data_IF_759798169554
#
_entry.id   IF_759798169554
#
_cell.length_a   1.000
_cell.length_b   1.000
_cell.length_c   1.000
_cell.angle_alpha   90.00
_cell.angle_beta   90.00
_cell.angle_gamma   90.00
#
_symmetry.space_group_name_H-M   'P 1'
#
loop_
_entity.id
_entity.type
_entity.pdbx_description
1 polymer ?
#
# COMPACT_ATOMS: atom_id res chain seq x y z
N UNK A 1 12.18 16.67 -6.85
CA UNK A 1 12.70 15.30 -7.52
C UNK A 1 11.42 14.66 -7.74
N UNK A 2 10.98 14.30 -9.37
CA UNK A 2 10.01 13.96 -9.83
C UNK A 2 10.36 12.23 -9.70
N UNK A 3 9.41 11.44 -8.37
CA UNK A 3 9.87 10.46 -8.70
C UNK A 3 9.15 9.58 -9.63
N UNK A 4 9.89 8.76 -10.38
CA UNK A 4 9.66 7.83 -11.48
C UNK A 4 8.34 6.74 -11.29
N UNK A 5 7.86 6.95 -11.64
CA UNK A 5 6.33 5.66 -11.27
C UNK A 5 6.63 4.38 -11.17
N UNK A 6 6.16 3.13 -10.59
CA UNK A 6 6.90 1.95 -10.48
C UNK A 6 6.18 1.33 -11.55
N UNK A 7 5.27 1.79 -11.98
CA UNK A 7 4.51 1.16 -13.10
C UNK A 7 4.77 1.96 -14.68
N UNK A 8 4.26 0.80 -15.29
CA UNK A 8 4.42 1.31 -16.99
C UNK A 8 3.12 1.56 -17.60
N UNK A 9 2.42 2.93 -17.33
CA UNK A 9 0.84 3.02 -17.50
C UNK A 9 0.33 2.58 -19.35
N UNK A 10 1.43 2.72 -19.90
CA UNK A 10 0.78 2.55 -21.24
C UNK A 10 1.03 0.84 -21.37
N UNK A 11 0.76 0.29 -20.37
CA UNK A 11 1.10 -1.29 -20.54
C UNK A 11 -0.62 -1.94 -20.10
N UNK A 12 -1.29 -0.74 -19.25
CA UNK A 12 -2.72 -1.24 -18.81
C UNK A 12 -3.69 -1.86 -19.76
N UNK A 13 -3.85 -3.31 -19.19
CA UNK A 13 -4.78 -3.70 -19.93
C UNK A 13 -5.83 -4.41 -19.15
N UNK A 14 -7.10 -3.87 -19.66
CA UNK A 14 -8.46 -4.60 -19.16
C UNK A 14 -8.43 -6.05 -19.10
N UNK A 15 -8.58 -6.99 -18.10
CA UNK A 15 -9.21 -8.38 -17.80
C UNK A 15 -10.70 -8.69 -17.87
N UNK A 16 -11.14 -8.35 -16.64
CA UNK A 16 -12.70 -9.08 -16.52
C UNK A 16 -13.38 -7.74 -15.57
N UNK A 17 -14.81 -7.80 -15.43
CA UNK A 17 -15.63 -6.97 -14.23
C UNK A 17 -15.17 -7.71 -13.17
N UNK A 18 -15.12 -6.99 -12.17
CA UNK A 18 -15.08 -7.29 -10.65
C UNK A 18 -15.81 -6.58 -9.77
N UNK A 19 -16.14 -7.18 -8.76
CA UNK A 19 -16.84 -6.36 -7.26
C UNK A 19 -16.36 -6.44 -5.91
N UNK A 20 -16.01 -5.62 -5.51
CA UNK A 20 -15.29 -5.83 -4.10
C UNK A 20 -16.29 -5.97 -3.02
N UNK A 21 -15.80 -6.85 -1.97
CA UNK A 21 -17.43 -7.53 -1.45
C UNK A 21 -17.47 -6.65 -0.32
N UNK A 22 -17.64 -5.12 0.09
CA UNK A 22 -17.85 -4.61 0.55
C UNK A 22 -19.45 -4.20 1.13
N UNK A 23 -19.43 -3.98 2.31
CA UNK A 23 -20.99 -3.82 3.09
C UNK A 23 -21.90 -3.29 1.66
N UNK A 24 -21.20 -2.13 1.40
CA UNK A 24 -21.70 -1.73 -0.13
C UNK A 24 -20.75 -2.12 -0.99
N UNK A 25 -21.10 -2.73 -2.15
CA UNK A 25 -20.14 -3.64 -3.07
C UNK A 25 -19.62 -2.37 -3.77
N UNK A 26 -18.36 -2.91 -3.91
CA UNK A 26 -17.37 -1.21 -5.29
C UNK A 26 -17.62 -1.99 -6.46
N UNK A 27 -18.36 -1.72 -7.35
CA UNK A 27 -17.98 -2.27 -9.10
C UNK A 27 -16.98 -1.77 -9.65
N UNK A 28 -16.41 -2.46 -10.71
CA UNK A 28 -14.82 -2.16 -11.21
C UNK A 28 -14.34 -3.10 -11.98
N UNK A 29 -13.09 -3.06 -12.49
CA UNK A 29 -12.83 -3.75 -13.10
C UNK A 29 -11.20 -4.37 -12.84
N UNK A 30 -10.44 -5.45 -13.21
CA UNK A 30 -9.16 -6.29 -12.97
C UNK A 30 -9.11 -5.59 -13.95
N UNK A 31 -7.57 -5.34 -13.31
CA UNK A 31 -6.56 -4.95 -14.71
C UNK A 31 -5.36 -5.21 -14.62
N UNK A 32 -4.26 -5.92 -16.19
CA UNK A 32 -3.27 -6.02 -15.75
C UNK A 32 -2.33 -4.92 -16.04
N UNK A 33 -1.12 -4.56 -15.06
CA UNK A 33 -0.03 -3.43 -15.67
C UNK A 33 1.47 -3.68 -15.04
N UNK A 34 2.45 -3.66 -16.32
CA UNK A 34 3.27 -3.92 -16.41
C UNK A 34 4.26 -2.96 -15.39
N UNK A 35 5.09 -3.75 -14.27
CA UNK A 35 6.24 -2.76 -13.37
C UNK A 35 7.45 -2.41 -14.30
N UNK A 36 7.92 -1.36 -14.07
CA UNK A 36 9.32 -0.71 -14.30
C UNK A 36 10.74 -2.31 -14.54
N UNK A 37 10.43 -2.57 -13.75
CA UNK A 37 11.27 -4.51 -13.45
C UNK A 37 10.61 -5.00 -14.95
N UNK A 38 9.93 -5.14 -15.22
CA UNK A 38 9.10 -5.58 -16.33
C UNK A 38 8.43 -7.08 -16.13
N UNK A 39 8.08 -7.16 -14.91
CA UNK A 39 7.28 -8.20 -14.16
C UNK A 39 5.58 -7.83 -14.25
N UNK A 40 4.77 -8.48 -13.98
CA UNK A 40 3.27 -7.94 -14.49
C UNK A 40 2.69 -8.21 -13.11
N UNK A 41 1.79 -7.22 -13.06
CA UNK A 41 0.65 -7.51 -11.69
C UNK A 41 -1.07 -7.26 -11.85
N UNK A 42 -1.53 -7.62 -11.00
CA UNK A 42 -3.26 -7.29 -11.00
C UNK A 42 -3.21 -6.15 -10.08
N UNK A 43 -4.11 -5.37 -10.79
CA UNK A 43 -4.81 -3.91 -10.00
C UNK A 43 -5.96 -4.26 -9.91
N UNK A 44 -7.09 -3.42 -9.28
CA UNK A 44 -8.40 -3.14 -9.52
C UNK A 44 -8.19 -1.69 -9.37
N UNK A 45 -9.57 -1.43 -10.36
CA UNK A 45 -9.92 -0.12 -10.64
C UNK A 45 -11.26 0.31 -10.53
N UNK A 46 -11.99 1.22 -9.60
CA UNK A 46 -13.52 1.06 -9.83
C UNK A 46 -14.18 2.12 -10.49
N UNK A 47 -15.22 1.48 -10.96
CA UNK A 47 -16.24 2.27 -12.23
C UNK A 47 -16.25 3.86 -11.65
N UNK A 48 -16.21 4.31 -10.47
CA UNK A 48 -16.38 5.15 -10.19
C UNK A 48 -15.04 6.26 -10.65
N UNK A 49 -13.80 5.54 -10.84
CA UNK A 49 -12.76 6.54 -11.14
C UNK A 49 -12.62 7.41 -9.86
N UNK A 50 -12.52 6.82 -8.82
CA UNK A 50 -12.36 7.67 -7.38
C UNK A 50 -11.79 6.49 -6.24
N UNK A 51 -12.51 6.03 -6.47
CA UNK A 51 -12.40 4.42 -5.19
C UNK A 51 -10.56 3.83 -5.29
N UNK A 52 -9.86 4.12 -4.39
CA UNK A 52 -8.67 3.09 -3.94
C UNK A 52 -8.74 2.70 -2.17
N UNK A 53 -7.62 1.81 -2.55
CA UNK A 53 -7.18 1.75 -0.96
C UNK A 53 -6.16 1.84 -0.75
N UNK A 54 -5.27 0.68 0.33
CA UNK A 54 -4.34 1.44 1.08
C UNK A 54 -3.17 1.59 -0.27
N UNK A 55 -3.14 0.14 -0.83
CA UNK A 55 -2.19 -0.37 -1.83
C UNK A 55 -1.67 0.68 -2.95
N UNK A 56 -3.04 1.17 -3.22
CA UNK A 56 -2.94 2.47 -4.55
C UNK A 56 -2.09 3.46 -4.20
N UNK A 57 -2.25 3.70 -2.52
CA UNK A 57 -1.71 5.22 -2.10
C UNK A 57 -0.23 4.86 -2.12
N UNK A 58 0.17 3.05 -1.12
CA UNK A 58 1.37 3.62 -0.99
C UNK A 58 2.25 3.51 -1.74
N UNK A 59 1.84 2.83 -3.38
CA UNK A 59 2.80 2.42 -4.14
C UNK A 59 2.94 3.33 -5.45
N UNK A 60 2.21 4.48 -5.42
CA UNK A 60 1.37 5.51 -6.15
C UNK A 60 0.61 5.12 -7.84
N UNK A 61 -0.20 4.12 -7.25
CA UNK A 61 -1.19 3.65 -7.45
C UNK A 61 -2.73 4.71 -8.09
N UNK A 62 -2.78 5.91 -6.94
CA UNK A 62 -3.03 6.83 -7.21
C UNK A 62 -3.13 7.60 -8.75
N UNK A 63 -2.01 7.98 -9.21
CA UNK A 63 -1.26 8.68 -9.92
C UNK A 63 -1.71 8.46 -11.41
N UNK A 64 -2.43 7.00 -11.82
CA UNK A 64 -2.76 6.20 -12.64
C UNK A 64 -3.61 7.02 -13.55
N UNK A 65 -3.36 7.32 -15.08
CA UNK A 65 -4.09 7.64 -16.23
C UNK A 65 -5.44 7.32 -15.78
N UNK A 66 -6.32 7.35 -16.25
CA UNK A 66 -7.92 7.00 -16.50
C UNK A 66 -8.69 6.59 -14.36
N UNK A 67 -8.01 7.13 -13.74
CA UNK A 67 -8.18 6.95 -12.37
C UNK A 67 -7.50 6.30 -11.11
N UNK A 68 -7.55 6.27 -10.10
CA UNK A 68 -6.66 5.52 -8.96
C UNK A 68 -6.88 3.90 -9.44
N UNK A 69 -5.69 3.13 -9.15
CA UNK A 69 -5.82 1.87 -9.18
C UNK A 69 -4.99 1.09 -7.83
N UNK A 70 -5.36 0.25 -7.59
CA UNK A 70 -4.73 -0.38 -6.47
C UNK A 70 -4.54 -2.09 -6.45
N UNK A 71 -3.64 -2.39 -6.30
CA UNK A 71 -2.93 -3.67 -5.70
C UNK A 71 -3.25 -4.21 -5.23
N UNK A 72 -4.49 -5.47 -5.12
CA UNK A 72 -5.11 -6.05 -4.18
C UNK A 72 -4.80 -7.28 -3.50
N UNK A 73 -4.49 -8.21 -4.97
CA UNK A 73 -3.53 -9.61 -4.55
C UNK A 73 -2.06 -9.45 -3.45
N UNK A 74 -2.25 -10.61 -2.64
CA UNK A 74 -0.49 -10.72 -1.55
C UNK A 74 0.44 -10.95 -2.57
N UNK A 75 0.28 -11.16 -3.61
CA UNK A 75 1.05 -11.72 -4.93
C UNK A 75 1.73 -10.48 -5.38
N UNK A 76 0.73 -9.54 -5.91
CA UNK A 76 1.38 -8.91 -6.51
C UNK A 76 2.25 -7.56 -6.09
N UNK A 77 1.03 -7.47 -4.49
CA UNK A 77 2.02 -6.52 -3.41
C UNK A 77 3.25 -6.90 -3.36
N UNK A 78 3.57 -8.64 -2.75
CA UNK A 78 5.04 -8.90 -2.23
C UNK A 78 6.00 -8.50 -3.85
N UNK A 79 4.87 -8.59 -4.93
CA UNK A 79 6.09 -8.71 -6.19
C UNK A 79 6.43 -7.19 -6.13
N UNK A 80 5.51 -6.03 -6.49
CA UNK A 80 6.29 -4.85 -5.85
C UNK A 80 7.18 -4.24 -5.04
N UNK A 81 7.35 -5.03 -3.97
CA UNK A 81 8.15 -5.09 -2.50
C UNK A 81 9.27 -5.55 -2.69
N UNK A 82 9.61 -6.74 -3.51
CA UNK A 82 10.65 -7.26 -4.34
C UNK A 82 10.99 -6.35 -4.90
N UNK A 83 10.70 -6.34 -6.07
CA UNK A 83 11.76 -5.37 -7.34
C UNK A 83 11.61 -4.21 -6.39
N UNK A 84 11.32 -3.14 -6.10
CA UNK A 84 11.57 -1.67 -5.99
C UNK A 84 11.60 -1.41 -3.89
N UNK A 85 11.11 -2.44 -3.54
CA UNK A 85 11.45 -2.01 -2.03
C UNK A 85 12.58 -2.84 -1.26
N UNK A 86 13.85 -2.23 -0.60
CA UNK A 86 14.24 -3.62 0.16
C UNK A 86 13.83 -3.42 2.09
N UNK A 87 13.77 -4.05 2.54
CA UNK A 87 13.71 -4.28 4.30
C UNK A 87 14.74 -3.00 5.21
N UNK A 88 13.41 -2.56 5.70
CA UNK A 88 14.75 -1.40 7.20
C UNK A 88 14.32 -2.58 8.00
N UNK A 89 15.92 -2.77 8.46
CA UNK A 89 16.06 -3.17 9.68
C UNK A 89 17.36 -2.65 10.99
N UNK A 90 17.18 -2.58 11.77
CA UNK A 90 15.35 -2.00 12.46
C UNK A 90 15.04 -1.39 11.91
N UNK A 91 13.57 -1.27 12.12
CA UNK A 91 12.37 -0.65 11.84
C UNK A 91 12.62 0.77 12.56
N UNK A 92 13.43 0.67 13.49
CA UNK A 92 13.41 2.26 14.25
C UNK A 92 14.38 2.96 13.04
N UNK A 93 15.11 2.66 12.08
CA UNK A 93 15.65 3.29 11.66
C UNK A 93 14.97 4.03 10.23
N UNK A 94 13.73 3.81 10.01
CA UNK A 94 12.58 4.16 9.20
C UNK A 94 12.71 5.65 9.13
N UNK A 95 12.72 6.10 7.90
CA UNK A 95 12.46 7.44 7.44
C UNK A 95 11.39 7.75 7.00
N UNK A 96 10.87 9.36 6.88
CA UNK A 96 9.73 9.72 5.81
C UNK A 96 9.59 9.21 4.97
N UNK A 97 8.74 8.73 4.58
CA UNK A 97 8.78 8.17 2.91
C UNK A 97 8.59 6.48 2.39
N UNK A 98 9.33 5.83 3.57
CA UNK A 98 9.18 4.58 3.75
C UNK A 98 7.52 3.65 3.95
N UNK A 99 7.77 2.55 3.13
CA UNK A 99 6.32 2.22 3.41
C UNK A 99 6.04 1.13 4.67
N UNK A 100 5.36 1.30 5.71
CA UNK A 100 4.66 -0.14 6.85
C UNK A 100 3.89 -0.69 5.90
N UNK A 101 4.22 -2.24 6.16
CA UNK A 101 3.14 -3.18 5.45
C UNK A 101 2.79 -4.25 6.65
N UNK A 102 1.55 -4.60 6.26
CA UNK A 102 0.69 -5.69 7.53
C UNK A 102 0.51 -6.39 6.90
N UNK A 103 0.70 -7.89 7.98
CA UNK A 103 0.69 -9.53 6.99
C UNK A 103 -0.83 -9.96 7.49
N UNK A 104 -1.60 -10.49 7.07
CA UNK A 104 -2.29 -11.73 7.71
C UNK A 104 -1.42 -12.80 8.14
N UNK A 105 -2.25 -14.06 8.31
CA UNK A 105 -1.28 -15.32 9.20
C UNK A 105 -0.95 -16.47 8.26
N UNK A 106 -0.73 -15.47 6.95
CA UNK A 106 -0.51 -16.79 6.08
C UNK A 106 0.62 -15.78 5.20
N UNK A 107 1.19 -14.32 5.69
CA UNK A 107 2.39 -14.14 5.42
C UNK A 107 2.03 -13.22 4.18
N UNK A 108 0.41 -13.14 3.39
CA UNK A 108 0.06 -11.82 2.81
C UNK A 108 -0.02 -11.23 3.11
N UNK A 109 0.21 -9.63 2.37
CA UNK A 109 -0.16 -8.09 2.59
C UNK A 109 -1.39 -7.73 2.92
N UNK A 110 -2.22 -7.32 3.62
CA UNK A 110 -3.19 -6.75 3.63
C UNK A 110 -3.52 -5.52 3.89
N UNK A 111 -2.33 -4.72 4.41
CA UNK A 111 -2.72 -3.69 4.49
C UNK A 111 -1.46 -2.20 4.44
N UNK A 112 -1.00 -1.46 3.88
CA UNK A 112 0.20 -0.49 3.73
C UNK A 112 0.10 1.45 4.03
N UNK A 113 0.80 1.32 4.37
CA UNK A 113 0.31 2.94 5.02
C UNK A 113 1.88 3.80 4.55
N UNK A 114 2.07 5.52 4.36
CA UNK A 114 3.54 5.48 4.26
C UNK A 114 3.47 6.53 5.01
N UNK A 115 5.00 6.29 5.83
CA UNK A 115 5.41 6.93 6.84
C UNK A 115 5.97 8.40 6.62
N UNK A 116 5.56 9.00 7.10
CA UNK A 116 4.78 10.63 7.32
C UNK A 116 5.87 11.61 8.30
N UNK A 117 5.61 10.81 9.94
CA UNK A 117 7.00 11.23 10.30
C UNK A 117 7.36 10.14 11.40
N UNK A 118 7.97 9.34 11.32
CA UNK A 118 9.01 8.64 12.24
C UNK A 118 9.49 9.00 13.49
N UNK A 119 9.02 8.37 14.57
CA UNK A 119 9.82 7.98 15.79
C UNK A 119 10.46 7.29 16.27
N UNK A 120 11.66 7.39 15.91
CA UNK A 120 12.60 6.79 16.52
C UNK A 120 12.39 6.28 17.97
N UNK A 121 12.01 5.05 18.31
CA UNK A 121 12.41 4.41 19.88
C UNK A 121 14.36 4.51 20.49
N UNK A 122 14.47 4.65 21.47
CA UNK A 122 15.49 4.93 21.95
C UNK A 122 16.22 3.73 22.72
N UNK A 123 15.55 2.73 22.53
CA UNK A 123 15.88 1.21 22.89
C UNK A 123 14.42 0.19 22.35
N UNK A 124 15.00 -0.01 21.10
CA UNK A 124 13.91 -0.95 20.17
C UNK A 124 14.29 -1.57 18.51
N UNK A 125 13.77 -2.36 18.28
CA UNK A 125 14.36 -2.23 17.12
C UNK A 125 12.97 -1.88 16.39
N UNK A 126 11.90 -1.41 16.42
CA UNK A 126 10.24 -0.82 16.46
C UNK A 126 10.37 0.32 16.29
N UNK A 127 9.36 1.00 15.27
CA UNK A 127 8.97 2.70 15.25
C UNK A 127 8.46 2.41 17.00
N UNK A 128 8.14 4.11 17.27
CA UNK A 128 7.04 4.51 17.88
C UNK A 128 5.74 4.74 18.05
N UNK A 129 5.40 4.12 18.86
CA UNK A 129 3.33 4.64 18.12
C UNK A 129 2.99 5.52 18.01
N UNK A 130 3.85 6.42 18.45
CA UNK A 130 3.20 7.60 17.94
C UNK A 130 3.64 8.49 16.96
N UNK A 131 4.50 7.86 16.05
CA UNK A 131 4.78 7.86 15.02
C UNK A 131 3.63 8.24 13.77
N UNK A 132 3.68 9.01 12.69
CA UNK A 132 2.73 9.40 11.66
C UNK A 132 2.77 8.76 10.36
N UNK A 133 1.04 8.11 9.85
CA UNK A 133 1.81 7.48 8.63
C UNK A 133 0.63 7.92 7.58
N UNK A 134 0.20 8.40 6.62
CA UNK A 134 -0.91 8.29 5.57
C UNK A 134 -1.09 7.08 4.80
N UNK A 135 -2.44 6.86 5.58
CA UNK A 135 -3.02 5.56 5.23
C UNK A 135 -4.52 6.22 4.48
N UNK A 136 -4.66 5.06 3.91
CA UNK A 136 -6.18 4.52 2.80
C UNK A 136 -6.71 3.82 3.77
N UNK A 137 -7.89 3.28 4.56
CA UNK A 137 -8.51 1.94 4.65
C UNK A 137 -9.73 1.97 3.80
N UNK A 138 -9.98 1.06 2.75
CA UNK A 138 -11.29 1.01 2.10
C UNK A 138 -12.15 1.79 1.91
N UNK A 139 -13.29 2.32 2.17
CA UNK A 139 -14.26 3.50 1.99
C UNK A 139 -13.54 4.55 3.00
N UNK A 140 -12.75 4.55 3.94
CA UNK A 140 -12.96 5.44 5.20
C UNK A 140 -11.60 6.57 3.95
N UNK A 141 -11.96 7.89 4.19
CA UNK A 141 -10.76 8.92 3.33
C UNK A 141 -9.53 8.66 3.95
N UNK A 142 -8.58 8.99 2.84
CA UNK A 142 -6.69 8.86 3.33
C UNK A 142 -7.00 10.18 4.37
N UNK A 143 -6.08 10.06 5.58
CA UNK A 143 -5.69 10.32 6.80
C UNK A 143 -4.45 10.33 7.23
N UNK A 144 -3.74 11.20 7.78
CA UNK A 144 -2.70 10.74 8.49
C UNK A 144 -3.25 10.29 9.93
N UNK A 145 -2.76 8.98 10.60
CA UNK A 145 -2.82 8.73 11.40
C UNK A 145 -1.63 8.21 12.24
N UNK A 146 -1.64 8.07 13.53
CA UNK A 146 -0.66 7.30 14.41
C UNK A 146 -0.56 5.84 14.22
N UNK A 147 0.74 5.01 14.26
CA UNK A 147 0.97 3.73 14.16
C UNK A 147 0.11 3.11 15.40
N UNK A 148 -0.19 3.80 16.33
CA UNK A 148 -1.02 3.50 17.40
C UNK A 148 -2.32 2.87 16.42
N UNK A 149 -2.81 3.80 16.25
CA UNK A 149 -4.33 3.71 15.36
C UNK A 149 -4.70 2.70 14.41
N UNK A 150 -3.57 2.27 13.46
CA UNK A 150 -3.21 0.98 12.88
C UNK A 150 -3.34 -0.15 13.88
N UNK A 151 -2.95 -0.67 14.71
CA UNK A 151 -2.25 -1.19 15.58
C UNK A 151 -3.46 -1.38 16.57
N UNK A 152 -3.88 -0.89 17.05
CA UNK A 152 -4.87 -0.84 18.10
C UNK A 152 -6.47 -0.36 17.28
N UNK A 153 -6.59 0.21 16.84
CA UNK A 153 -7.67 0.98 16.57
C UNK A 153 -9.35 0.52 15.97
N UNK A 154 -10.12 0.34 15.87
CA UNK A 154 -11.84 -0.27 15.06
C UNK A 154 -10.66 -0.67 14.26
N UNK A 155 -10.33 -0.50 13.06
CA UNK A 155 -9.45 -0.92 11.96
C UNK A 155 -7.77 -1.38 11.80
N UNK A 156 -7.80 -2.00 13.52
CA UNK A 156 -5.94 -2.88 13.52
C UNK A 156 -6.27 -3.92 12.47
N UNK A 157 -4.76 -3.29 12.16
CA UNK A 157 -3.90 -4.83 10.98
C UNK A 157 -3.18 -5.19 12.30
N UNK A 158 -3.09 -5.36 13.47
CA UNK A 158 -2.26 -5.67 14.40
C UNK A 158 -0.62 -5.39 14.59
N UNK A 159 0.13 -5.85 15.73
CA UNK A 159 1.17 -4.95 15.54
C UNK A 159 2.53 -5.96 14.80
N UNK A 160 1.34 -6.87 13.47
CA UNK A 160 2.48 -7.37 12.70
C UNK A 160 3.01 -6.57 11.66
N UNK A 161 3.96 -5.81 11.49
CA UNK A 161 4.08 -4.98 10.16
C UNK A 161 5.42 -5.31 10.32
N UNK A 162 5.71 -5.33 8.75
CA UNK A 162 7.51 -4.56 8.34
C UNK A 162 7.53 -3.67 7.90
N UNK A 163 8.88 -2.46 7.46
CA UNK A 163 8.97 -1.27 7.34
C UNK A 163 9.97 -1.47 5.62
N UNK A 164 9.34 -1.14 4.43
CA UNK A 164 10.44 -0.68 3.37
C UNK A 164 10.53 0.48 3.23
N UNK A 165 11.56 0.29 1.93
CA UNK A 165 12.10 1.61 1.95
C UNK A 165 12.48 1.37 0.22
N UNK A 166 12.05 2.27 -0.44
CA UNK A 166 12.06 2.70 -1.88
C UNK A 166 13.31 2.19 -2.22
N UNK A 167 14.49 1.67 -3.28
CA UNK A 167 15.32 1.66 -4.05
C UNK A 167 15.68 3.03 -4.65
#
# INVERSE_FOLDING_TARGET
MDKTSIFRWDTIRDLEPDVLPYAVPVPGIKIEIELTSGNRIEAFRADDGQFFFCHGLSFGGIDAPGGPVSPYSGKDVSTILNDFYTRVEPEATAVAGDVVVWYDLNGGPIHSATLINPIATTRGDRLDYASVLCSKSGKRPQANMTLESLVEGPASYGESYVVFRCR
#
